data_IF_550161635674
#
_entry.id   IF_550161635674
#
_cell.length_a   1.000
_cell.length_b   1.000
_cell.length_c   1.000
_cell.angle_alpha   90.00
_cell.angle_beta   90.00
_cell.angle_gamma   90.00
#
_symmetry.space_group_name_H-M   'P 1'
#
loop_
_entity.id
_entity.type
_entity.pdbx_description
1 polymer ?
#
# COMPACT_ATOMS: atom_id res chain seq x y z
N UNK A 1 8.87 -43.03 61.35
CA UNK A 1 9.63 -43.29 59.86
C UNK A 1 8.90 -41.99 59.16
N UNK A 2 9.03 -40.62 59.10
CA UNK A 2 8.83 -40.14 58.19
C UNK A 2 9.98 -38.89 58.35
N UNK A 3 11.03 -39.06 57.40
CA UNK A 3 11.97 -37.92 57.03
C UNK A 3 12.59 -37.99 55.75
N UNK A 4 12.02 -38.37 54.69
CA UNK A 4 12.66 -38.62 53.16
C UNK A 4 11.39 -38.37 52.46
N UNK A 5 10.33 -37.68 52.13
CA UNK A 5 9.63 -37.22 51.23
C UNK A 5 10.14 -35.60 50.94
N UNK A 6 10.28 -34.78 51.77
CA UNK A 6 10.67 -33.31 51.12
C UNK A 6 12.18 -32.89 50.16
N UNK A 7 12.88 -34.03 50.32
CA UNK A 7 14.14 -33.41 49.01
C UNK A 7 13.90 -34.20 47.96
N UNK A 8 12.65 -34.98 47.33
CA UNK A 8 12.78 -35.52 45.85
C UNK A 8 11.40 -34.83 45.49
N UNK A 9 11.01 -33.60 46.13
CA UNK A 9 9.91 -32.69 45.31
C UNK A 9 10.63 -31.14 44.89
N UNK A 10 11.92 -31.07 45.53
CA UNK A 10 12.64 -29.85 45.04
C UNK A 10 13.50 -30.09 43.86
N UNK A 11 14.14 -31.74 43.55
CA UNK A 11 14.90 -31.76 42.79
C UNK A 11 14.36 -31.90 41.19
N UNK A 12 12.78 -32.17 41.37
CA UNK A 12 11.57 -32.54 39.93
C UNK A 12 11.68 -30.86 39.58
N UNK A 13 11.36 -29.79 40.58
CA UNK A 13 10.85 -28.58 40.33
C UNK A 13 12.01 -27.58 39.96
N UNK A 14 13.43 -27.77 39.78
CA UNK A 14 14.91 -27.35 39.50
C UNK A 14 15.01 -27.86 37.61
N UNK A 15 14.88 -29.36 37.96
CA UNK A 15 14.49 -29.56 36.23
C UNK A 15 13.63 -29.37 35.47
N UNK A 16 12.62 -29.02 35.80
CA UNK A 16 11.23 -28.36 35.41
C UNK A 16 11.36 -27.01 34.75
N UNK A 17 12.05 -26.17 36.10
CA UNK A 17 12.39 -24.61 35.67
C UNK A 17 13.80 -24.68 34.75
N UNK A 18 14.62 -25.88 34.94
CA UNK A 18 15.41 -25.64 33.93
C UNK A 18 15.11 -25.97 32.57
N UNK A 19 13.80 -26.78 32.23
CA UNK A 19 13.64 -27.36 31.05
C UNK A 19 12.12 -25.71 30.54
N UNK A 20 11.76 -25.27 31.42
CA UNK A 20 10.76 -24.35 31.36
C UNK A 20 11.77 -22.87 30.91
N UNK A 21 13.06 -22.72 31.18
CA UNK A 21 13.77 -21.54 30.95
C UNK A 21 14.48 -22.03 29.79
N UNK A 22 14.94 -23.22 29.02
CA UNK A 22 15.40 -23.72 27.72
C UNK A 22 14.08 -24.08 26.87
N UNK A 23 12.72 -24.05 27.28
CA UNK A 23 11.72 -23.87 26.07
C UNK A 23 10.82 -22.40 25.66
N UNK A 24 11.41 -21.91 27.30
CA UNK A 24 11.00 -20.37 26.80
C UNK A 24 12.02 -19.52 26.33
N UNK A 25 13.15 -19.68 25.72
CA UNK A 25 14.36 -19.25 25.30
C UNK A 25 14.46 -19.70 23.89
N UNK A 26 13.57 -20.80 23.21
CA UNK A 26 12.92 -21.28 21.92
C UNK A 26 11.86 -20.40 21.33
N UNK A 27 11.29 -19.47 22.19
CA UNK A 27 9.74 -18.97 21.67
C UNK A 27 10.28 -17.30 20.67
N UNK A 28 11.39 -16.56 20.82
CA UNK A 28 11.30 -15.73 19.54
C UNK A 28 12.66 -15.79 18.71
N UNK A 29 12.94 -16.69 18.14
CA UNK A 29 14.06 -17.07 17.27
C UNK A 29 13.42 -17.08 16.26
N UNK A 30 14.23 -15.86 15.28
CA UNK A 30 13.57 -15.37 13.64
C UNK A 30 14.86 -16.26 13.12
N UNK A 31 14.37 -16.96 12.26
CA UNK A 31 14.66 -17.95 11.03
C UNK A 31 15.07 -17.14 9.75
N UNK A 32 16.33 -16.66 9.45
CA UNK A 32 16.55 -15.94 8.32
C UNK A 32 18.15 -16.49 7.53
N UNK A 33 17.32 -17.24 6.52
CA UNK A 33 18.13 -17.99 5.33
C UNK A 33 18.36 -19.23 5.45
N UNK A 34 17.33 -20.10 4.82
CA UNK A 34 17.94 -21.31 4.61
C UNK A 34 18.13 -21.81 2.88
N UNK A 35 19.11 -22.48 3.26
CA UNK A 35 19.58 -23.35 2.03
C UNK A 35 20.78 -24.41 2.30
N UNK A 36 19.57 -25.74 2.59
CA UNK A 36 19.68 -27.19 2.84
C UNK A 36 20.20 -27.12 4.25
N UNK A 37 19.18 -28.08 5.22
CA UNK A 37 19.52 -28.79 6.26
C UNK A 37 20.17 -27.74 7.69
N UNK A 38 20.47 -26.78 7.63
CA UNK A 38 21.74 -26.21 8.28
C UNK A 38 21.28 -24.65 8.38
N UNK A 39 21.24 -24.41 10.13
CA UNK A 39 19.96 -22.81 10.78
C UNK A 39 21.66 -22.53 11.62
N UNK A 40 21.58 -21.08 11.64
CA UNK A 40 22.11 -20.60 12.68
C UNK A 40 21.25 -19.46 13.33
N UNK A 41 20.91 -20.24 14.47
CA UNK A 41 19.79 -19.40 15.42
C UNK A 41 20.72 -18.54 16.40
N UNK A 42 20.35 -17.10 16.31
CA UNK A 42 21.34 -15.85 17.08
C UNK A 42 19.89 -15.39 18.10
N UNK A 43 20.80 -14.69 18.80
CA UNK A 43 19.79 -13.28 19.74
C UNK A 43 19.00 -12.47 18.85
N UNK A 44 17.59 -12.49 19.74
CA UNK A 44 16.80 -11.67 18.97
C UNK A 44 16.55 -10.02 18.71
N UNK A 45 17.81 -9.58 19.30
CA UNK A 45 17.69 -7.92 19.05
C UNK A 45 19.09 -7.67 19.24
N UNK A 46 19.20 -5.99 18.57
CA UNK A 46 20.65 -5.55 18.65
C UNK A 46 21.43 -5.80 20.54
N UNK A 47 22.26 -5.95 20.46
CA UNK A 47 23.26 -6.54 21.16
C UNK A 47 23.96 -5.18 21.80
N UNK A 48 24.09 -5.14 23.35
CA UNK A 48 25.28 -3.72 23.73
C UNK A 48 26.65 -4.30 23.42
N UNK A 49 27.69 -3.23 23.53
CA UNK A 49 28.70 -3.54 22.75
C UNK A 49 29.42 -4.21 24.41
N UNK A 50 30.30 -5.11 24.53
CA UNK A 50 31.21 -6.34 25.18
C UNK A 50 29.72 -7.06 25.71
N UNK A 51 28.75 -6.90 25.35
CA UNK A 51 27.71 -8.15 25.91
C UNK A 51 28.31 -9.82 25.08
N UNK A 52 28.35 -10.71 25.13
CA UNK A 52 27.86 -12.36 24.87
C UNK A 52 27.18 -12.39 24.28
N UNK A 53 27.04 -12.48 22.83
CA UNK A 53 26.01 -13.10 21.49
C UNK A 53 25.97 -14.70 21.86
N UNK A 54 24.94 -15.52 21.83
CA UNK A 54 25.45 -17.12 21.68
C UNK A 54 24.78 -17.28 20.44
N UNK A 55 25.48 -17.93 19.56
CA UNK A 55 25.11 -18.46 18.15
C UNK A 55 24.81 -20.43 18.40
N UNK A 56 23.89 -20.79 18.06
CA UNK A 56 23.60 -21.87 17.81
C UNK A 56 23.05 -22.54 16.47
N UNK A 57 23.74 -23.52 16.03
CA UNK A 57 23.51 -24.58 14.88
C UNK A 57 22.66 -25.56 15.33
N UNK A 58 21.26 -24.94 14.45
CA UNK A 58 20.42 -26.46 14.21
C UNK A 58 21.10 -26.82 13.13
N UNK A 59 21.41 -28.51 12.76
CA UNK A 59 21.62 -28.84 11.71
C UNK A 59 21.02 -30.47 11.68
N UNK A 60 20.00 -30.91 10.79
CA UNK A 60 19.14 -31.97 10.64
C UNK A 60 20.18 -33.28 10.27
N UNK A 61 20.96 -33.32 9.99
CA UNK A 61 21.96 -34.36 9.38
C UNK A 61 23.03 -34.55 9.79
N UNK A 62 23.73 -34.08 10.63
CA UNK A 62 25.28 -34.01 10.71
C UNK A 62 26.03 -34.77 11.84
N UNK A 63 26.85 -35.60 11.31
CA UNK A 63 27.92 -36.07 12.17
C UNK A 63 28.80 -35.16 12.12
N UNK A 64 28.54 -34.11 11.42
CA UNK A 64 30.09 -33.01 11.48
C UNK A 64 30.19 -32.03 13.13
N UNK A 65 31.60 -31.86 12.70
CA UNK A 65 32.15 -30.41 13.60
C UNK A 65 32.34 -29.19 12.65
N UNK A 66 31.11 -28.29 12.95
CA UNK A 66 30.81 -27.25 12.54
C UNK A 66 32.21 -26.29 12.62
N UNK A 67 32.64 -25.79 11.59
CA UNK A 67 33.82 -24.78 11.55
C UNK A 67 33.10 -23.58 11.50
N UNK A 68 32.99 -22.73 12.72
CA UNK A 68 32.74 -21.00 13.16
C UNK A 68 33.90 -20.22 12.18
N UNK A 69 32.65 -19.20 11.42
CA UNK A 69 33.89 -18.26 10.98
C UNK A 69 32.61 -16.77 11.16
N UNK A 70 33.85 -16.15 11.83
CA UNK A 70 32.84 -14.48 12.54
C UNK A 70 34.15 -13.56 11.85
N UNK A 71 33.58 -12.51 10.63
CA UNK A 71 34.05 -11.87 10.18
C UNK A 71 32.84 -10.43 10.18
N UNK A 72 33.90 -9.17 10.54
CA UNK A 72 33.25 -7.55 10.79
C UNK A 72 32.76 -7.36 9.20
N UNK A 73 31.02 -7.30 9.12
CA UNK A 73 31.02 -6.66 7.86
C UNK A 73 31.06 -5.50 7.32
N UNK A 74 31.63 -4.20 8.06
CA UNK A 74 31.81 -2.77 8.24
C UNK A 74 33.35 -2.73 8.23
N UNK A 75 34.17 -4.04 8.45
CA UNK A 75 35.80 -3.73 8.01
C UNK A 75 36.50 -5.13 7.52
N UNK A 76 37.13 -4.84 6.69
CA UNK A 76 38.11 -6.11 6.44
C UNK A 76 39.06 -6.76 7.96
N UNK A 77 38.13 -7.69 8.06
CA UNK A 77 39.18 -7.79 9.87
C UNK A 77 38.27 -8.79 10.36
N UNK A 78 39.01 -9.62 10.63
CA UNK A 78 38.74 -11.15 11.09
C UNK A 78 38.66 -10.50 13.30
N UNK A 79 37.41 -10.96 13.64
CA UNK A 79 37.64 -10.47 14.94
C UNK A 79 37.39 -12.40 16.12
N UNK A 80 38.62 -12.33 16.60
CA UNK A 80 39.03 -13.08 17.82
C UNK A 80 37.33 -14.48 17.97
N UNK A 81 37.60 -15.57 17.45
CA UNK A 81 36.78 -16.64 18.10
C UNK A 81 36.52 -17.17 19.60
N UNK A 82 36.31 -17.09 20.50
CA UNK A 82 36.42 -17.53 21.39
C UNK A 82 35.36 -18.54 21.90
N UNK A 83 35.45 -20.29 21.64
CA UNK A 83 34.26 -21.20 21.43
C UNK A 83 34.72 -21.69 20.83
N UNK A 84 35.49 -22.69 21.54
CA UNK A 84 36.16 -23.96 20.62
C UNK A 84 35.15 -25.53 21.08
N UNK A 85 34.48 -25.81 20.23
CA UNK A 85 34.08 -27.74 19.89
C UNK A 85 32.33 -27.49 20.37
N UNK A 86 31.45 -27.65 18.89
CA UNK A 86 30.34 -27.57 19.15
C UNK A 86 29.53 -27.22 18.18
N UNK A 87 28.16 -27.58 17.86
CA UNK A 87 27.12 -26.26 17.45
C UNK A 87 26.75 -25.26 18.02
N UNK A 88 27.87 -24.57 18.88
CA UNK A 88 27.32 -23.48 19.38
C UNK A 88 28.97 -22.34 19.79
N UNK A 89 28.71 -21.16 19.02
CA UNK A 89 29.71 -20.17 19.77
C UNK A 89 28.97 -18.92 19.78
N UNK A 90 30.41 -18.21 20.50
CA UNK A 90 29.82 -17.07 21.20
C UNK A 90 30.59 -15.81 20.80
N UNK A 91 30.32 -14.72 20.63
CA UNK A 91 30.79 -13.74 20.32
C UNK A 91 30.57 -12.52 21.05
N UNK A 92 31.70 -12.10 21.35
CA UNK A 92 31.95 -11.28 22.00
C UNK A 92 32.79 -10.06 21.81
N UNK A 93 31.92 -8.60 21.45
CA UNK A 93 32.78 -7.26 20.72
C UNK A 93 33.27 -6.58 21.49
N UNK A 94 34.40 -5.71 21.59
CA UNK A 94 34.10 -3.93 22.12
C UNK A 94 33.74 -3.10 21.42
N UNK A 95 33.47 -3.39 20.18
CA UNK A 95 32.98 -2.71 19.38
C UNK A 95 31.54 -2.62 18.69
N UNK A 96 30.79 -1.43 18.43
CA UNK A 96 29.65 -1.70 17.65
C UNK A 96 30.16 -1.92 16.25
N UNK A 97 29.00 -1.96 15.71
CA UNK A 97 28.71 -2.74 13.98
C UNK A 97 28.42 -4.24 13.90
N UNK A 98 28.39 -4.22 12.55
CA UNK A 98 27.58 -5.84 11.95
C UNK A 98 28.32 -7.13 11.88
N UNK A 99 28.50 -7.97 12.69
CA UNK A 99 29.14 -8.78 12.27
C UNK A 99 28.68 -10.25 11.39
N UNK A 100 29.24 -10.41 10.42
CA UNK A 100 28.99 -11.86 10.10
C UNK A 100 29.46 -13.22 10.17
N UNK A 101 28.36 -13.99 11.20
CA UNK A 101 28.34 -15.27 11.28
C UNK A 101 28.56 -16.27 10.77
N UNK A 102 29.30 -17.11 10.20
CA UNK A 102 28.80 -18.30 9.36
C UNK A 102 29.45 -19.84 10.08
N UNK A 103 28.55 -20.74 9.77
CA UNK A 103 29.04 -22.16 10.14
C UNK A 103 29.02 -22.56 8.85
N UNK A 104 30.06 -23.46 9.18
CA UNK A 104 30.09 -24.31 7.43
C UNK A 104 30.01 -26.37 8.14
N UNK A 105 29.49 -26.58 7.37
CA UNK A 105 29.42 -28.05 7.89
C UNK A 105 29.66 -29.00 6.89
N UNK A 106 30.85 -29.96 7.26
CA UNK A 106 30.61 -31.28 5.87
C UNK A 106 29.59 -32.71 6.35
N UNK A 107 28.79 -32.35 5.59
CA UNK A 107 27.90 -33.47 5.04
C UNK A 107 28.16 -34.72 4.67
N UNK A 108 27.44 -35.95 4.56
CA UNK A 108 27.31 -36.62 3.32
C UNK A 108 27.55 -36.44 2.28
N UNK A 109 26.56 -35.37 1.56
CA UNK A 109 26.29 -34.98 0.36
C UNK A 109 27.21 -33.56 -0.22
N UNK A 110 28.13 -33.07 0.79
CA UNK A 110 28.78 -32.42 0.52
C UNK A 110 29.12 -30.72 1.68
N UNK A 111 29.54 -29.39 1.01
CA UNK A 111 29.72 -28.87 2.16
C UNK A 111 28.79 -28.05 2.17
N UNK A 112 27.52 -27.46 3.63
CA UNK A 112 26.93 -26.68 3.63
C UNK A 112 27.10 -25.22 4.47
N UNK A 113 26.15 -24.38 4.30
CA UNK A 113 26.82 -22.88 5.14
C UNK A 113 26.00 -22.31 5.46
N UNK A 114 25.44 -21.88 6.70
CA UNK A 114 24.97 -21.06 7.62
C UNK A 114 25.28 -20.06 7.56
N UNK A 115 24.33 -18.89 7.62
CA UNK A 115 24.72 -17.71 8.01
C UNK A 115 23.73 -16.47 8.68
N UNK A 116 24.17 -15.63 9.71
CA UNK A 116 23.90 -15.10 10.29
C UNK A 116 24.74 -13.76 10.60
N UNK A 117 23.52 -12.64 10.38
CA UNK A 117 24.51 -11.15 10.87
C UNK A 117 23.32 -10.52 11.78
N UNK A 118 24.78 -10.37 12.90
CA UNK A 118 24.44 -9.71 14.18
C UNK A 118 24.99 -8.64 14.37
N UNK A 119 24.40 -7.48 14.68
CA UNK A 119 24.63 -5.99 15.34
C UNK A 119 24.53 -5.78 16.65
N UNK A 120 26.45 -5.20 17.00
CA UNK A 120 26.23 -4.72 18.02
C UNK A 120 26.30 -2.84 18.28
N UNK A 121 25.72 -2.73 19.19
CA UNK A 121 25.74 -1.12 20.03
C UNK A 121 24.95 -0.11 18.23
N UNK A 122 24.11 -0.33 17.76
CA UNK A 122 23.29 0.23 16.60
C UNK A 122 22.29 0.58 17.40
N UNK A 123 22.22 1.98 17.56
CA UNK A 123 20.89 2.67 18.22
C UNK A 123 20.02 2.42 17.68
N UNK A 124 18.51 1.54 17.36
CA UNK A 124 17.89 1.93 16.42
C UNK A 124 17.60 3.28 15.54
N UNK A 125 17.83 3.19 14.09
CA UNK A 125 17.55 4.73 13.74
C UNK A 125 16.41 5.16 14.22
N UNK A 126 16.21 6.26 14.17
CA UNK A 126 15.09 7.14 14.66
C UNK A 126 13.95 6.66 13.81
N UNK A 127 12.59 5.86 14.00
CA UNK A 127 11.69 5.41 13.35
C UNK A 127 11.56 6.96 12.47
N UNK A 128 11.28 6.63 10.57
CA UNK A 128 11.17 7.62 9.96
C UNK A 128 9.61 8.81 10.39
N UNK A 129 10.04 10.19 10.56
CA UNK A 129 8.49 11.26 11.25
C UNK A 129 7.38 10.54 10.10
N UNK A 130 6.69 10.56 10.55
CA UNK A 130 5.66 10.40 9.37
C UNK A 130 5.45 10.96 8.52
N UNK A 131 5.49 10.79 7.25
CA UNK A 131 5.60 12.10 6.55
C UNK A 131 3.83 12.65 6.54
N UNK A 132 3.77 14.15 6.23
CA UNK A 132 2.77 14.91 6.25
C UNK A 132 1.77 14.25 6.09
N UNK A 133 0.28 14.32 6.38
CA UNK A 133 -1.11 13.78 5.51
C UNK A 133 -1.10 15.05 4.32
N UNK A 134 -1.14 14.43 3.23
CA UNK A 134 -1.38 15.06 1.83
C UNK A 134 -2.73 16.03 2.48
N UNK A 135 -2.45 17.56 2.34
CA UNK A 135 -3.60 18.29 2.44
C UNK A 135 -4.77 18.08 1.36
N UNK A 136 -6.01 18.30 2.07
CA UNK A 136 -7.22 17.96 1.38
C UNK A 136 -7.49 18.31 -0.04
N UNK A 137 -7.73 17.71 -0.73
CA UNK A 137 -8.12 18.78 -1.69
C UNK A 137 -9.25 19.78 -2.12
N UNK A 138 -8.86 20.94 -2.66
CA UNK A 138 -10.30 22.03 -2.59
C UNK A 138 -11.16 21.03 -3.27
N UNK A 139 -12.32 21.54 -3.02
CA UNK A 139 -13.66 21.06 -2.83
C UNK A 139 -14.06 21.85 -4.39
N UNK A 140 -14.55 20.88 -5.09
CA UNK A 140 -14.98 21.11 -6.66
C UNK A 140 -15.60 22.17 -6.41
N UNK A 141 -15.40 23.74 -6.66
CA UNK A 141 -16.41 24.81 -6.85
C UNK A 141 -17.52 24.51 -7.36
N UNK A 142 -18.35 24.98 -6.98
CA UNK A 142 -20.05 24.99 -7.06
C UNK A 142 -20.27 24.89 -8.55
N UNK A 143 -20.96 24.32 -9.45
CA UNK A 143 -21.26 23.82 -10.91
C UNK A 143 -22.32 25.32 -11.10
N UNK A 144 -22.17 26.00 -11.92
CA UNK A 144 -22.70 27.20 -12.25
C UNK A 144 -24.14 26.92 -12.45
N UNK A 145 -24.81 27.58 -11.83
CA UNK A 145 -26.35 26.61 -11.93
C UNK A 145 -26.99 26.98 -13.57
N UNK A 146 -27.24 24.94 -13.80
CA UNK A 146 -27.63 24.89 -15.09
C UNK A 146 -28.92 26.10 -15.35
N UNK A 147 -29.14 26.10 -16.97
CA UNK A 147 -30.08 27.14 -17.11
C UNK A 147 -31.63 26.23 -17.00
N UNK A 148 -31.31 25.13 -16.81
CA UNK A 148 -32.75 24.05 -16.81
C UNK A 148 -32.30 23.08 -15.80
N UNK A 149 -33.03 22.94 -14.37
CA UNK A 149 -32.64 22.49 -13.16
C UNK A 149 -33.31 20.99 -13.24
N UNK A 150 -33.86 20.87 -14.37
CA UNK A 150 -34.68 19.64 -14.86
C UNK A 150 -33.58 18.13 -15.03
N UNK A 151 -33.78 17.15 -14.55
CA UNK A 151 -32.56 16.26 -14.98
C UNK A 151 -32.45 15.60 -16.35
N UNK A 152 -31.46 15.32 -16.69
CA UNK A 152 -31.59 14.80 -18.19
C UNK A 152 -31.10 15.92 -19.25
N UNK A 153 -30.82 15.75 -20.65
CA UNK A 153 -30.56 16.24 -21.46
C UNK A 153 -31.57 17.51 -21.95
N UNK A 154 -31.50 18.63 -21.69
CA UNK A 154 -32.32 19.63 -22.16
C UNK A 154 -31.37 20.04 -23.58
N UNK A 155 -32.34 20.69 -24.61
CA UNK A 155 -31.81 21.40 -25.42
C UNK A 155 -32.17 22.78 -26.20
N UNK A 156 -31.97 23.98 -25.95
CA UNK A 156 -32.43 25.01 -26.61
C UNK A 156 -31.59 25.54 -27.65
N UNK A 157 -32.10 25.80 -29.00
CA UNK A 157 -31.64 26.28 -30.04
C UNK A 157 -32.35 27.58 -30.36
N UNK A 158 -31.55 28.64 -30.44
CA UNK A 158 -31.74 29.92 -30.62
C UNK A 158 -31.38 30.43 -31.84
N UNK A 159 -32.31 30.68 -32.84
CA UNK A 159 -31.91 31.45 -34.39
C UNK A 159 -32.83 32.95 -34.61
N UNK A 160 -32.16 33.76 -35.69
CA UNK A 160 -33.42 34.75 -36.44
C UNK A 160 -33.31 34.21 -37.66
N UNK A 161 -34.42 33.89 -37.80
CA UNK A 161 -34.70 33.76 -39.10
C UNK A 161 -34.59 34.40 -40.71
N UNK A 162 -34.15 35.69 -40.07
CA UNK A 162 -33.95 36.98 -40.79
C UNK A 162 -32.61 36.90 -41.00
N UNK A 163 -32.03 36.55 -40.57
CA UNK A 163 -30.54 36.50 -40.56
C UNK A 163 -30.10 34.62 -41.07
N UNK A 164 -31.04 34.02 -41.21
CA UNK A 164 -30.74 32.50 -41.50
C UNK A 164 -29.85 32.21 -43.16
N UNK A 165 -30.10 32.74 -43.37
CA UNK A 165 -29.23 33.23 -45.10
C UNK A 165 -28.06 33.18 -45.00
N UNK A 166 -27.57 34.25 -43.88
CA UNK A 166 -25.90 35.24 -44.06
C UNK A 166 -25.54 33.59 -42.95
N UNK A 167 -25.87 32.58 -42.50
CA UNK A 167 -25.25 31.15 -42.22
C UNK A 167 -24.65 30.70 -42.97
N UNK A 168 -23.68 29.67 -42.70
CA UNK A 168 -23.20 29.24 -43.27
C UNK A 168 -24.01 27.91 -43.66
N UNK A 169 -24.15 26.48 -44.77
CA UNK A 169 -24.83 25.88 -45.47
C UNK A 169 -25.07 24.61 -43.57
N UNK A 170 -23.54 24.37 -43.00
CA UNK A 170 -23.59 23.62 -42.08
C UNK A 170 -24.10 23.85 -41.01
N UNK A 171 -24.38 25.59 -40.60
CA UNK A 171 -24.90 26.23 -39.35
C UNK A 171 -26.44 25.97 -39.46
N UNK A 172 -26.76 26.29 -41.08
CA UNK A 172 -28.28 25.69 -41.66
C UNK A 172 -28.65 24.15 -41.50
N UNK A 173 -27.65 23.16 -41.63
CA UNK A 173 -28.20 22.02 -41.25
C UNK A 173 -28.56 21.77 -40.21
N UNK A 174 -27.97 22.54 -38.94
CA UNK A 174 -27.52 22.38 -37.75
C UNK A 174 -29.23 22.64 -37.00
N UNK A 175 -29.50 24.00 -37.39
CA UNK A 175 -31.14 24.47 -36.96
C UNK A 175 -32.12 23.57 -37.85
N UNK A 176 -31.90 23.00 -38.97
CA UNK A 176 -32.96 22.66 -40.04
C UNK A 176 -33.19 21.00 -40.39
N UNK A 177 -31.56 20.92 -39.90
CA UNK A 177 -31.33 19.65 -40.77
C UNK A 177 -31.99 18.42 -39.47
N UNK A 178 -32.12 17.33 -40.28
CA UNK A 178 -32.69 15.77 -40.22
C UNK A 178 -32.03 14.91 -39.17
N UNK A 179 -30.28 15.14 -39.51
CA UNK A 179 -29.58 14.67 -38.72
C UNK A 179 -29.92 15.40 -37.35
N UNK A 180 -29.86 16.33 -37.30
CA UNK A 180 -29.86 16.96 -35.60
C UNK A 180 -31.07 17.04 -34.88
N UNK A 181 -32.25 16.98 -35.45
CA UNK A 181 -33.06 16.92 -34.88
C UNK A 181 -33.71 14.99 -34.43
N UNK A 182 -33.20 14.55 -35.38
CA UNK A 182 -33.44 12.69 -34.80
C UNK A 182 -32.31 12.26 -33.98
N UNK A 183 -31.37 12.91 -33.75
CA UNK A 183 -30.16 13.12 -32.61
C UNK A 183 -30.64 13.68 -31.37
N UNK A 184 -31.32 14.73 -31.27
CA UNK A 184 -32.22 15.41 -30.23
C UNK A 184 -33.17 14.17 -29.81
N UNK A 185 -33.90 13.56 -30.76
CA UNK A 185 -35.03 12.99 -30.32
C UNK A 185 -35.12 11.60 -29.73
N UNK A 186 -33.56 11.51 -30.41
CA UNK A 186 -32.83 9.92 -29.64
C UNK A 186 -32.32 10.45 -28.39
N UNK A 187 -31.56 11.20 -28.02
CA UNK A 187 -30.57 11.62 -26.78
C UNK A 187 -31.78 12.69 -25.57
N UNK A 188 -32.37 13.41 -26.04
CA UNK A 188 -32.91 14.06 -25.28
C UNK A 188 -34.40 13.18 -24.09
N UNK A 189 -34.54 13.65 -23.29
CA UNK A 189 -35.42 13.14 -21.99
C UNK A 189 -36.81 13.51 -22.69
N UNK A 190 -37.49 12.93 -22.18
CA UNK A 190 -39.22 13.00 -22.67
C UNK A 190 -39.53 14.09 -21.25
N UNK A 191 -39.88 15.11 -21.49
CA UNK A 191 -40.88 16.13 -20.72
C UNK A 191 -41.69 15.32 -19.95
N UNK A 192 -41.70 15.88 -18.17
CA UNK A 192 -42.67 15.04 -17.41
C UNK A 192 -44.10 15.19 -17.26
N UNK A 193 -44.17 15.95 -17.75
CA UNK A 193 -45.73 16.27 -18.07
C UNK A 193 -46.31 15.90 -19.69
N UNK A 194 -45.37 15.84 -20.53
CA UNK A 194 -45.56 15.82 -22.06
C UNK A 194 -44.94 14.59 -22.65
N UNK A 195 -45.14 13.06 -21.98
CA UNK A 195 -44.49 11.90 -22.29
C UNK A 195 -44.10 11.96 -23.80
N UNK A 196 -44.72 12.41 -24.90
CA UNK A 196 -43.92 12.63 -26.06
C UNK A 196 -43.47 13.43 -26.75
N UNK A 197 -43.30 14.41 -25.60
CA UNK A 197 -42.55 15.84 -25.95
C UNK A 197 -41.27 15.14 -25.55
N UNK A 198 -40.33 15.58 -26.37
CA UNK A 198 -38.52 15.41 -26.24
C UNK A 198 -38.60 17.16 -25.42
N UNK A 199 -37.55 17.06 -24.66
CA UNK A 199 -36.58 18.08 -24.32
C UNK A 199 -35.76 18.93 -24.59
N UNK A 200 -36.62 18.98 -26.00
CA UNK A 200 -35.68 20.20 -27.12
C UNK A 200 -36.51 21.19 -27.50
N UNK A 201 -36.20 22.41 -27.98
CA UNK A 201 -37.11 22.90 -28.44
C UNK A 201 -35.96 23.76 -30.04
N UNK A 202 -36.50 24.57 -30.70
CA UNK A 202 -35.53 25.22 -31.67
C UNK A 202 -36.47 26.68 -31.80
N UNK A 203 -36.16 27.74 -31.63
CA UNK A 203 -36.85 28.84 -31.38
C UNK A 203 -36.45 29.83 -32.19
N UNK A 204 -37.32 30.32 -33.15
CA UNK A 204 -36.91 32.12 -33.64
C UNK A 204 -36.69 32.96 -32.29
N UNK A 205 -35.49 33.88 -32.22
CA UNK A 205 -35.11 34.89 -30.98
C UNK A 205 -36.56 35.55 -30.97
N UNK A 206 -37.85 35.75 -31.46
CA UNK A 206 -39.05 36.50 -31.43
C UNK A 206 -39.65 35.94 -31.02
N UNK A 207 -40.66 34.43 -30.94
CA UNK A 207 -41.10 33.77 -30.74
C UNK A 207 -42.28 33.85 -29.67
N UNK A 208 -43.55 33.85 -29.86
CA UNK A 208 -43.92 33.93 -28.42
C UNK A 208 -44.07 32.49 -27.70
N UNK A 209 -43.53 32.80 -26.84
CA UNK A 209 -43.42 31.99 -25.35
C UNK A 209 -44.67 31.77 -24.47
N UNK A 210 -46.18 32.74 -24.72
CA UNK A 210 -47.08 32.84 -23.72
C UNK A 210 -47.32 31.14 -23.25
N UNK A 211 -47.47 30.45 -24.36
CA UNK A 211 -48.08 28.70 -23.77
C UNK A 211 -46.89 28.30 -23.67
N UNK A 212 -45.92 28.41 -23.55
CA UNK A 212 -44.77 27.33 -23.98
C UNK A 212 -44.35 26.77 -21.97
N UNK A 213 -43.86 25.96 -21.85
CA UNK A 213 -43.75 25.58 -20.32
C UNK A 213 -42.46 27.30 -19.46
N UNK A 214 -42.96 27.30 -18.08
CA UNK A 214 -41.67 28.03 -17.81
C UNK A 214 -40.20 27.74 -17.65
N UNK A 215 -40.12 26.51 -17.60
CA UNK A 215 -38.83 26.13 -18.01
C UNK A 215 -38.18 26.75 -19.09
N UNK A 216 -38.84 26.70 -20.68
CA UNK A 216 -38.28 27.24 -21.66
C UNK A 216 -38.19 28.84 -22.00
N UNK A 217 -39.64 29.44 -21.01
CA UNK A 217 -39.33 30.48 -21.29
C UNK A 217 -38.33 31.52 -19.93
N UNK A 218 -37.94 30.91 -18.98
CA UNK A 218 -36.86 30.99 -18.31
C UNK A 218 -35.77 30.85 -18.80
N UNK A 219 -35.37 29.92 -19.41
CA UNK A 219 -34.69 29.43 -20.02
C UNK A 219 -34.14 30.49 -21.56
N UNK A 220 -35.35 30.92 -22.45
CA UNK A 220 -35.07 32.32 -23.91
C UNK A 220 -35.04 33.31 -22.85
N UNK A 221 -34.94 33.67 -21.12
CA UNK A 221 -34.86 35.03 -20.57
C UNK A 221 -33.45 35.01 -20.54
N UNK A 222 -32.86 34.54 -20.11
CA UNK A 222 -31.00 34.18 -20.14
C UNK A 222 -30.80 35.02 -20.81
N UNK A 223 -29.65 36.37 -20.36
CA UNK A 223 -29.20 37.11 -21.02
C UNK A 223 -28.41 36.29 -21.98
N UNK A 224 -27.98 37.27 -23.10
CA UNK A 224 -27.17 36.50 -23.84
C UNK A 224 -26.34 37.50 -24.54
N UNK A 225 -24.62 37.87 -25.30
CA UNK A 225 -23.90 38.48 -25.66
C UNK A 225 -24.25 38.74 -27.14
N UNK A 226 -24.65 37.09 -27.79
CA UNK A 226 -24.89 37.03 -29.11
C UNK A 226 -25.65 36.01 -29.90
N UNK A 227 -26.68 36.11 -30.61
CA UNK A 227 -26.83 35.25 -31.56
C UNK A 227 -26.15 34.69 -32.67
N UNK A 228 -26.46 33.04 -32.79
CA UNK A 228 -25.63 33.03 -34.48
C UNK A 228 -25.96 33.65 -35.21
N UNK A 229 -25.05 34.48 -36.20
CA UNK A 229 -25.55 35.04 -37.12
C UNK A 229 -24.66 35.14 -38.53
#
# INVERSE_FOLDING_TARGET
MRRLLTFFEYEDRVHDLRLLLAAACLAFLRVISSIHGAEIIGPPESLAVSDSAMFQLVAHDVEARPQWRIGNVDRAGTTLVTGNGGFACTLTTDRAGSFRVIAICQTVEGVETAEYIATFGSLPEPDPEPDPEPEPEPEPEPEPDAPIQESGLHILIIYEAKDISRLSIEQQDIITGKPVREWMIKNCVNEPELADHKAFRVFDQNVDLSKEREVWQKAMARPRDSIPC
#
